data_IF_877433336474
#
_entry.id   IF_877433336474
#
_cell.length_a   1.000
_cell.length_b   1.000
_cell.length_c   1.000
_cell.angle_alpha   90.00
_cell.angle_beta   90.00
_cell.angle_gamma   90.00
#
_symmetry.space_group_name_H-M   'P 1'
#
loop_
_entity.id
_entity.type
_entity.pdbx_description
1 polymer ?
#
# COMPACT_ATOMS: atom_id res chain seq x y z
N UNK A 1 -54.04 18.16 -22.99
CA UNK A 1 -53.18 17.85 -22.59
C UNK A 1 -52.11 16.75 -23.74
N UNK A 2 -51.20 17.01 -23.19
CA UNK A 2 -49.80 16.71 -24.35
C UNK A 2 -49.65 15.38 -24.67
N UNK A 3 -50.14 14.74 -25.53
CA UNK A 3 -50.10 13.45 -25.83
C UNK A 3 -48.13 12.30 -25.70
N UNK A 4 -47.44 12.94 -25.35
CA UNK A 4 -45.81 12.77 -25.41
C UNK A 4 -45.54 12.52 -24.45
N UNK A 5 -46.38 13.48 -23.29
CA UNK A 5 -45.88 13.39 -21.97
C UNK A 5 -45.20 12.14 -21.24
N UNK A 6 -45.78 11.06 -21.43
CA UNK A 6 -45.80 9.28 -20.77
C UNK A 6 -44.10 8.90 -21.63
N UNK A 7 -44.05 9.16 -22.64
CA UNK A 7 -42.50 8.83 -23.55
C UNK A 7 -41.24 9.75 -22.49
N UNK A 8 -41.73 11.16 -22.50
CA UNK A 8 -40.36 11.85 -21.77
C UNK A 8 -40.15 11.43 -20.26
N UNK A 9 -41.46 10.91 -19.98
CA UNK A 9 -40.97 10.36 -18.16
C UNK A 9 -40.16 8.79 -19.09
N UNK A 10 -40.44 8.21 -19.31
CA UNK A 10 -39.98 6.67 -19.64
C UNK A 10 -38.26 7.16 -20.13
N UNK A 11 -37.93 8.07 -20.73
CA UNK A 11 -36.86 8.50 -21.44
C UNK A 11 -36.11 8.82 -19.99
N UNK A 12 -36.53 9.92 -19.38
CA UNK A 12 -35.64 10.20 -18.01
C UNK A 12 -35.57 9.22 -16.71
N UNK A 13 -36.22 8.55 -17.01
CA UNK A 13 -36.08 7.37 -16.34
C UNK A 13 -35.38 6.24 -16.76
N UNK A 14 -34.89 6.04 -17.30
CA UNK A 14 -33.90 5.58 -18.42
C UNK A 14 -32.62 6.08 -18.19
N UNK A 15 -32.60 7.56 -17.90
CA UNK A 15 -31.30 7.97 -17.92
C UNK A 15 -30.66 7.97 -16.55
N UNK A 16 -31.22 8.00 -15.77
CA UNK A 16 -31.69 7.54 -14.36
C UNK A 16 -30.94 6.06 -13.51
N UNK A 17 -31.75 5.24 -14.04
CA UNK A 17 -31.44 3.36 -14.53
C UNK A 17 -29.79 3.37 -14.98
N UNK A 18 -29.55 4.12 -16.58
CA UNK A 18 -28.18 3.54 -16.43
C UNK A 18 -27.11 4.53 -16.08
N UNK A 19 -27.51 6.24 -15.09
CA UNK A 19 -26.21 6.63 -14.53
C UNK A 19 -26.31 5.21 -13.41
N UNK A 20 -27.00 4.71 -12.65
CA UNK A 20 -26.92 4.17 -11.30
C UNK A 20 -26.26 2.65 -11.60
N UNK A 21 -26.66 2.19 -13.04
CA UNK A 21 -26.02 0.60 -13.36
C UNK A 21 -24.35 1.23 -13.87
N UNK A 22 -24.03 2.63 -14.70
CA UNK A 22 -22.92 3.16 -14.51
C UNK A 22 -21.91 3.15 -13.19
N UNK A 23 -22.38 3.96 -12.18
CA UNK A 23 -22.38 3.84 -10.76
C UNK A 23 -21.91 2.55 -10.75
N UNK A 24 -23.00 1.49 -10.31
CA UNK A 24 -22.41 0.32 -9.74
C UNK A 24 -21.53 -0.72 -10.47
N UNK A 25 -21.40 -0.55 -11.80
CA UNK A 25 -20.12 -1.27 -12.32
C UNK A 25 -18.65 -0.60 -11.99
N UNK A 26 -18.94 0.82 -12.49
CA UNK A 26 -17.68 1.51 -11.73
C UNK A 26 -17.25 1.38 -10.30
N UNK A 27 -17.93 1.33 -9.44
CA UNK A 27 -17.74 0.86 -7.99
C UNK A 27 -17.12 -0.70 -7.53
N UNK A 28 -17.77 -1.54 -8.19
CA UNK A 28 -17.40 -2.51 -8.94
C UNK A 28 -15.93 -3.16 -8.79
N UNK A 29 -15.95 -2.27 -10.32
CA UNK A 29 -14.69 -2.51 -11.15
C UNK A 29 -13.34 -1.56 -10.16
N UNK A 30 -13.56 -0.93 -9.89
CA UNK A 30 -12.97 -0.33 -8.62
C UNK A 30 -12.10 -0.39 -7.56
N UNK A 31 -13.26 -1.43 -6.96
CA UNK A 31 -13.18 -2.31 -5.69
C UNK A 31 -12.35 -3.15 -5.97
N UNK A 32 -12.56 -3.94 -7.34
CA UNK A 32 -11.72 -5.26 -7.21
C UNK A 32 -10.47 -4.56 -7.90
N UNK A 33 -10.07 -4.07 -8.72
CA UNK A 33 -8.80 -3.19 -8.74
C UNK A 33 -8.37 -3.01 -7.58
N UNK A 34 -8.44 -2.72 -6.60
CA UNK A 34 -8.34 -2.13 -5.35
C UNK A 34 -7.60 -3.41 -4.59
N UNK A 35 -8.78 -4.36 -4.73
CA UNK A 35 -8.59 -5.38 -4.02
C UNK A 35 -7.50 -6.15 -4.43
N UNK A 36 -7.19 -6.63 -5.88
CA UNK A 36 -5.76 -7.25 -6.26
C UNK A 36 -4.70 -6.46 -6.04
N UNK A 37 -4.42 -5.03 -6.37
CA UNK A 37 -3.51 -4.45 -5.77
C UNK A 37 -3.35 -4.60 -4.35
N UNK A 38 -4.52 -4.10 -3.57
CA UNK A 38 -3.97 -4.90 -1.83
C UNK A 38 -3.37 -6.22 -1.82
N UNK A 39 -3.76 -7.71 -2.27
CA UNK A 39 -3.40 -8.17 -2.17
C UNK A 39 -1.99 -8.48 -3.12
N UNK A 40 -1.43 -7.70 -3.97
CA UNK A 40 -0.24 -7.82 -4.66
C UNK A 40 1.03 -6.95 -3.61
N UNK A 41 0.58 -5.92 -3.07
CA UNK A 41 1.08 -5.11 -1.87
C UNK A 41 1.39 -6.17 -0.57
N UNK A 42 0.66 -6.98 -0.19
CA UNK A 42 0.30 -7.98 0.99
C UNK A 42 1.70 -8.44 1.00
N UNK A 43 1.45 -9.09 -0.66
CA UNK A 43 2.41 -10.46 -0.60
C UNK A 43 4.10 -9.82 -1.35
N UNK A 44 4.33 -8.89 -1.32
CA UNK A 44 4.99 -8.08 -1.85
C UNK A 44 5.74 -7.87 -0.19
N UNK A 45 5.50 -7.27 0.32
CA UNK A 45 5.84 -7.31 1.66
C UNK A 45 5.80 -8.11 2.61
N UNK A 46 5.07 -9.39 2.40
CA UNK A 46 5.03 -10.79 3.22
C UNK A 46 6.38 -11.37 2.54
N UNK A 47 7.10 -11.12 1.20
CA UNK A 47 8.04 -11.79 1.14
C UNK A 47 9.29 -11.14 1.36
N UNK A 48 9.35 -9.38 1.65
CA UNK A 48 10.63 -8.92 1.72
C UNK A 48 10.52 -9.26 3.23
N UNK A 49 9.65 -9.84 4.35
CA UNK A 49 9.68 -9.97 5.68
C UNK A 49 10.18 -11.71 5.64
N UNK A 50 10.14 -12.11 5.29
CA UNK A 50 10.25 -13.69 4.46
C UNK A 50 12.19 -13.73 4.32
N UNK A 51 12.27 -12.75 3.28
CA UNK A 51 13.83 -12.58 2.82
C UNK A 51 14.49 -11.83 4.00
N UNK A 52 14.12 -10.91 4.98
CA UNK A 52 14.78 -10.33 6.29
C UNK A 52 14.74 -11.61 7.38
N UNK A 53 14.31 -12.69 6.96
CA UNK A 53 14.06 -14.12 8.12
C UNK A 53 13.18 -13.81 8.92
N UNK A 54 12.36 -13.00 8.90
CA UNK A 54 10.86 -12.72 9.78
C UNK A 54 9.50 -13.45 8.88
N UNK A 55 8.51 -13.63 10.60
CA UNK A 55 7.41 -13.95 9.47
C UNK A 55 6.74 -13.56 8.60
N UNK A 56 6.40 -13.88 7.44
CA UNK A 56 5.86 -12.90 6.27
C UNK A 56 4.41 -12.36 6.65
N UNK A 57 3.69 -13.25 7.40
CA UNK A 57 2.19 -13.00 8.16
C UNK A 57 1.88 -11.44 8.67
N UNK A 58 3.54 -11.65 9.69
CA UNK A 58 3.26 -9.73 10.15
C UNK A 58 2.98 -9.18 9.18
N UNK A 59 3.33 -9.21 7.92
CA UNK A 59 2.46 -7.91 6.93
C UNK A 59 1.06 -7.88 7.29
N UNK A 60 0.59 -8.85 7.84
CA UNK A 60 -1.39 -8.51 7.66
C UNK A 60 -1.93 -7.75 9.19
N UNK A 61 -1.00 -7.74 9.78
CA UNK A 61 -1.56 -7.36 11.62
C UNK A 61 -1.02 -6.00 11.23
N UNK A 62 -1.60 -5.00 11.30
CA UNK A 62 -1.21 -3.66 11.10
C UNK A 62 -0.51 -3.12 12.23
N UNK A 63 -0.35 -3.15 13.56
CA UNK A 63 1.13 -3.39 14.63
C UNK A 63 2.34 -3.71 14.54
N UNK A 64 1.54 -4.83 14.71
CA UNK A 64 3.03 -5.83 14.36
C UNK A 64 3.40 -6.16 12.96
N UNK A 65 2.92 -5.67 11.85
CA UNK A 65 3.84 -4.91 10.70
C UNK A 65 4.79 -4.32 10.52
N UNK A 66 4.36 -2.99 11.50
CA UNK A 66 5.27 -1.92 12.25
C UNK A 66 6.53 -2.36 12.86
N UNK A 67 6.18 -3.15 14.03
CA UNK A 67 7.17 -3.63 14.88
C UNK A 67 8.52 -4.71 14.21
N UNK A 68 7.70 -5.26 13.04
CA UNK A 68 8.77 -6.54 12.50
C UNK A 68 9.21 -5.56 11.61
N UNK A 69 8.95 -4.22 10.63
CA UNK A 69 9.80 -3.80 9.95
C UNK A 69 10.67 -2.65 10.66
N UNK A 70 10.52 -2.14 12.04
CA UNK A 70 11.45 -1.63 13.11
C UNK A 70 12.48 -2.57 13.13
N UNK A 71 12.38 -3.97 13.70
CA UNK A 71 13.38 -5.18 13.85
C UNK A 71 14.06 -5.01 12.23
N UNK A 72 13.30 -5.20 11.07
CA UNK A 72 13.99 -5.46 10.33
C UNK A 72 15.38 -4.32 9.78
N UNK A 73 14.63 -3.14 9.92
CA UNK A 73 15.51 -1.98 9.69
C UNK A 73 16.34 -1.86 10.73
N UNK A 74 16.05 -2.76 11.90
CA UNK A 74 17.28 -2.12 13.10
C UNK A 74 16.97 -0.98 13.81
N UNK A 75 15.97 -0.47 13.75
CA UNK A 75 15.25 0.27 14.86
C UNK A 75 14.49 -0.22 15.97
N UNK A 76 14.89 0.39 17.41
CA UNK A 76 14.20 -0.19 18.39
C UNK A 76 12.71 0.45 18.49
N UNK A 77 11.92 -0.53 19.27
CA UNK A 77 10.46 -0.81 18.99
C UNK A 77 9.91 0.49 19.46
N UNK A 78 9.80 1.57 20.69
CA UNK A 78 9.61 2.62 20.62
C UNK A 78 9.66 3.23 19.53
N UNK A 79 9.58 3.43 18.58
CA UNK A 79 9.74 4.01 17.30
C UNK A 79 8.32 4.05 16.48
N UNK A 80 7.83 2.88 17.07
CA UNK A 80 6.09 2.94 16.77
C UNK A 80 5.43 4.18 17.23
N UNK A 81 5.92 4.26 18.61
CA UNK A 81 5.00 5.68 18.97
C UNK A 81 5.28 7.16 18.31
N UNK A 82 6.39 7.00 17.75
CA UNK A 82 6.81 8.14 16.57
C UNK A 82 5.94 8.06 15.28
N UNK A 83 5.11 6.81 15.42
CA UNK A 83 4.70 6.66 14.00
C UNK A 83 2.78 6.60 14.54
N UNK A 84 2.80 7.23 15.42
CA UNK A 84 1.54 7.30 15.88
C UNK A 84 1.12 9.37 16.07
N UNK A 85 2.35 9.72 16.07
CA UNK A 85 2.80 10.93 16.13
C UNK A 85 2.28 11.90 14.83
N UNK A 86 1.38 13.18 14.66
CA UNK A 86 1.28 13.43 13.28
C UNK A 86 2.36 14.26 13.41
N UNK A 87 2.84 14.35 11.57
CA UNK A 87 4.08 15.04 11.49
C UNK A 87 5.25 14.44 11.55
N UNK A 88 5.13 14.23 12.78
CA UNK A 88 6.74 13.14 13.60
C UNK A 88 6.78 11.55 12.95
N UNK A 89 5.32 11.16 12.40
CA UNK A 89 5.25 10.27 11.54
C UNK A 89 6.27 10.26 10.05
N UNK A 90 5.65 11.17 9.64
CA UNK A 90 5.95 11.35 8.08
C UNK A 90 7.69 11.51 8.01
N UNK A 91 8.20 12.18 9.41
CA UNK A 91 9.58 11.95 8.75
C UNK A 91 10.42 10.96 9.72
N UNK A 92 9.60 9.96 10.41
CA UNK A 92 9.82 8.18 10.97
C UNK A 92 9.96 7.24 9.70
N UNK A 93 9.09 7.62 9.15
CA UNK A 93 8.11 7.36 7.11
C UNK A 93 9.68 7.55 6.56
N UNK A 94 10.28 8.54 6.25
CA UNK A 94 11.64 8.72 5.04
C UNK A 94 12.63 8.01 6.12
N UNK A 95 12.67 8.18 6.87
CA UNK A 95 14.17 7.69 7.87
C UNK A 95 13.95 6.41 7.44
N UNK A 96 12.91 5.13 7.77
CA UNK A 96 12.56 3.98 8.26
C UNK A 96 12.65 3.21 6.55
N UNK A 97 12.57 4.43 5.99
CA UNK A 97 12.12 3.61 4.33
C UNK A 97 13.74 3.84 3.46
N UNK A 98 14.20 4.55 4.03
CA UNK A 98 15.68 4.93 3.71
C UNK A 98 16.46 3.59 4.47
N UNK A 99 16.63 3.48 5.78
CA UNK A 99 16.90 2.39 6.14
C UNK A 99 16.53 0.81 5.83
N UNK A 100 15.50 0.68 5.07
CA UNK A 100 14.77 -0.77 4.37
C UNK A 100 15.97 -0.32 3.50
N UNK A 101 16.00 0.26 2.27
CA UNK A 101 16.82 0.13 1.19
C UNK A 101 18.35 -0.17 1.83
N UNK A 102 18.81 0.76 2.67
CA UNK A 102 19.59 0.17 2.82
C UNK A 102 20.49 -0.74 3.40
N UNK A 103 19.18 -1.62 3.88
CA UNK A 103 19.34 -3.31 4.41
C UNK A 103 19.25 -4.09 3.44
N UNK A 104 19.09 -3.58 2.30
CA UNK A 104 18.55 -4.60 0.92
C UNK A 104 19.60 -4.14 0.13
N UNK A 105 20.84 -3.18 0.81
CA UNK A 105 22.23 -2.64 -0.61
C UNK A 105 21.68 -1.58 -1.53
N UNK A 106 20.76 -0.98 -1.42
CA UNK A 106 20.27 -0.29 -2.10
C UNK A 106 20.95 1.18 -2.15
N UNK A 107 20.53 2.44 -3.09
CA UNK A 107 21.36 3.59 -3.10
C UNK A 107 19.60 4.41 -2.53
N UNK A 108 19.94 5.53 -1.81
CA UNK A 108 19.66 6.52 -1.62
C UNK A 108 18.46 6.85 -2.46
N UNK A 109 18.56 7.13 -3.58
CA UNK A 109 17.46 7.44 -4.86
C UNK A 109 15.97 6.15 -4.73
N UNK A 110 16.80 4.91 -4.51
CA UNK A 110 15.98 3.41 -4.20
C UNK A 110 14.94 4.27 -2.55
N UNK A 111 15.62 4.77 -1.98
CA UNK A 111 15.08 5.07 -0.27
C UNK A 111 13.63 6.27 -1.02
N UNK A 112 14.31 6.75 -2.02
CA UNK A 112 13.37 8.04 -2.33
C UNK A 112 12.32 7.52 -3.23
N UNK A 113 12.39 6.55 -3.43
CA UNK A 113 11.55 5.73 -4.40
C UNK A 113 10.14 5.06 -3.30
N UNK A 114 11.08 4.44 -2.16
CA UNK A 114 10.23 3.79 -1.34
C UNK A 114 8.99 4.86 -0.53
N UNK A 115 9.51 5.93 -0.48
CA UNK A 115 8.41 7.14 0.15
C UNK A 115 7.79 7.16 -0.78
N UNK A 116 7.75 7.78 -1.99
CA UNK A 116 6.63 8.53 -2.50
C UNK A 116 6.40 7.38 -3.68
N UNK A 117 6.87 6.29 -3.83
CA UNK A 117 6.11 5.24 -4.82
C UNK A 117 6.27 3.91 -4.38
N UNK A 118 6.03 4.11 -2.95
CA UNK A 118 6.02 2.52 -2.15
C UNK A 118 5.77 1.20 -2.60
N UNK A 119 4.34 1.26 -3.18
CA UNK A 119 4.23 0.29 -3.84
C UNK A 119 5.02 -0.17 -5.03
N UNK A 120 5.67 0.19 -5.73
CA UNK A 120 6.43 -0.29 -6.60
C UNK A 120 7.72 -0.71 -6.04
N UNK A 121 8.05 0.03 -5.13
CA UNK A 121 9.73 -0.07 -4.66
C UNK A 121 9.84 -1.44 -3.67
N UNK A 122 8.69 -1.15 -2.89
CA UNK A 122 7.96 -2.79 -2.34
C UNK A 122 7.97 -3.99 -3.24
N UNK A 123 7.23 -4.21 -4.10
CA UNK A 123 7.16 -5.03 -5.22
C UNK A 123 8.55 -5.65 -5.80
N UNK A 124 9.42 -4.01 -6.07
CA UNK A 124 10.75 -4.31 -6.37
C UNK A 124 11.43 -5.57 -5.63
N UNK A 125 11.48 -4.75 -4.41
CA UNK A 125 12.09 -5.63 -3.28
C UNK A 125 11.71 -6.72 -2.77
N UNK A 126 10.41 -7.47 -2.60
CA UNK A 126 9.74 -8.39 -2.41
C UNK A 126 10.03 -9.79 -3.50
N UNK A 127 9.71 -9.37 -5.16
CA UNK A 127 9.77 -10.22 -6.12
C UNK A 127 11.20 -10.38 -6.17
N UNK A 128 11.70 -8.89 -6.38
CA UNK A 128 12.81 -8.69 -7.51
C UNK A 128 14.48 -9.87 -6.75
N UNK A 129 15.54 -9.80 -7.51
CA UNK A 129 16.32 -10.38 -6.76
C UNK A 129 17.33 -9.98 -5.60
N UNK A 130 16.87 -9.11 -4.86
CA UNK A 130 16.85 -8.01 -3.48
C UNK A 130 17.32 -8.99 -2.25
N UNK A 131 18.36 -9.06 -2.00
CA UNK A 131 18.78 -10.15 -1.07
C UNK A 131 19.12 -8.88 0.35
N UNK A 132 18.40 -8.97 1.50
CA UNK A 132 18.21 -8.62 2.73
C UNK A 132 20.07 -8.70 3.47
N UNK A 133 20.97 -8.05 3.28
CA UNK A 133 22.05 -7.52 3.87
C UNK A 133 22.31 -7.51 5.28
N UNK A 134 20.63 -7.11 6.04
CA UNK A 134 20.97 -6.94 7.89
C UNK A 134 20.87 -5.62 7.82
N UNK A 135 20.24 -5.52 9.29
CA UNK A 135 19.94 -3.80 9.81
C UNK A 135 20.58 -2.84 9.57
N UNK A 136 20.15 -1.99 8.44
CA UNK A 136 21.10 -0.79 8.72
C UNK A 136 20.69 0.12 9.13
N UNK A 137 19.50 0.50 10.18
CA UNK A 137 20.26 1.60 11.56
C UNK A 137 21.19 1.07 12.47
N UNK A 138 22.07 2.32 12.24
CA UNK A 138 22.84 2.43 13.15
C UNK A 138 23.02 3.29 13.44
#
# INVERSE_FOLDING_TARGET
>A
MLPFLPYLLDVLAQEDQISSVVGAIGGLLGGLIGLVLGILILVATWKVYTKAGKPGWAAIVPIYNLFVLLEIVGRPGWWLILLLIPIVNLVAIFIISFDLARSFGKSTGFGLGLVFFNFIFMMILGFGKAKYIGPAAR
#
